data_IF_870556209223
#
_entry.id   IF_870556209223
#
_cell.length_a   1.000
_cell.length_b   1.000
_cell.length_c   1.000
_cell.angle_alpha   90.00
_cell.angle_beta   90.00
_cell.angle_gamma   90.00
#
_symmetry.space_group_name_H-M   'P 1'
#
loop_
_entity.id
_entity.type
_entity.pdbx_description
1 polymer ?
#
# COMPACT_ATOMS: atom_id res chain seq x y z
N UNK A 1 -11.30 -4.01 12.96
CA UNK A 1 -9.74 -4.40 12.83
C UNK A 1 -8.89 -2.71 13.08
N UNK A 2 -8.91 -1.92 11.91
CA UNK A 2 -8.37 -0.72 11.75
C UNK A 2 -8.34 0.23 12.83
N UNK A 3 -9.90 0.46 13.44
CA UNK A 3 -9.82 1.14 14.93
C UNK A 3 -10.05 0.62 15.93
N UNK A 4 -9.62 -0.91 15.80
CA UNK A 4 -9.21 -1.05 17.30
C UNK A 4 -7.71 -1.35 17.49
N UNK A 5 -6.98 -0.76 16.48
CA UNK A 5 -5.71 -0.90 16.03
C UNK A 5 -5.26 0.31 16.29
N UNK A 6 -6.21 1.43 16.37
CA UNK A 6 -6.28 2.85 16.48
C UNK A 6 -6.17 2.90 17.65
N UNK A 7 -7.09 2.16 18.88
CA UNK A 7 -6.91 2.22 19.79
C UNK A 7 -5.79 1.44 20.80
N UNK A 8 -5.60 0.26 20.44
CA UNK A 8 -4.60 -0.23 20.93
C UNK A 8 -3.13 0.36 20.86
N UNK A 9 -2.56 0.83 19.60
CA UNK A 9 -1.32 1.53 19.14
C UNK A 9 -0.41 2.74 19.89
N UNK A 10 0.18 2.68 20.22
CA UNK A 10 1.12 4.06 20.65
C UNK A 10 0.90 4.68 19.47
N UNK A 11 1.04 6.19 19.53
CA UNK A 11 1.74 6.86 18.16
C UNK A 11 2.90 6.77 18.23
N UNK A 12 3.64 6.34 18.32
CA UNK A 12 5.21 6.19 17.81
C UNK A 12 5.11 5.04 16.95
N UNK A 13 4.24 3.99 17.42
CA UNK A 13 4.29 2.59 16.67
C UNK A 13 3.96 2.58 14.86
N UNK A 14 3.11 4.07 14.99
CA UNK A 14 2.45 4.42 13.66
C UNK A 14 3.67 4.53 12.53
N UNK A 15 4.61 5.09 13.38
CA UNK A 15 6.26 4.84 12.29
C UNK A 15 7.02 3.89 11.49
N UNK A 16 6.46 2.74 12.14
CA UNK A 16 7.24 1.66 11.93
C UNK A 16 5.74 0.94 10.69
N UNK A 17 4.69 1.53 10.22
CA UNK A 17 4.05 0.66 9.51
C UNK A 17 4.38 0.66 8.02
N UNK A 18 3.88 -0.53 7.60
CA UNK A 18 4.09 -0.35 6.14
C UNK A 18 2.66 -1.07 5.61
N UNK A 19 2.10 -0.96 4.84
CA UNK A 19 0.88 -0.93 4.02
C UNK A 19 0.91 -1.48 2.57
N UNK A 20 0.50 -2.98 2.42
CA UNK A 20 0.85 -3.67 1.33
C UNK A 20 -0.60 -4.48 0.45
N UNK A 21 -0.60 -3.72 -0.76
CA UNK A 21 -2.21 -4.36 -1.30
C UNK A 21 -1.63 -5.49 -2.08
N UNK A 22 -1.76 -6.79 -1.75
CA UNK A 22 -1.69 -7.94 -2.04
C UNK A 22 -2.87 -8.01 -3.27
N UNK A 23 -2.68 -9.55 -3.92
CA UNK A 23 -3.09 -9.64 -5.19
C UNK A 23 -3.47 -8.49 -5.89
N UNK A 24 -2.06 -7.52 -6.11
CA UNK A 24 -2.39 -6.43 -7.10
C UNK A 24 -2.69 -6.96 -8.73
N UNK A 25 -1.78 -7.76 -8.39
CA UNK A 25 -1.90 -8.64 -10.14
C UNK A 25 -3.19 -9.44 -10.39
N UNK A 26 -4.14 -9.73 -9.51
CA UNK A 26 -5.37 -10.62 -9.32
C UNK A 26 -6.92 -9.05 -9.59
N UNK A 27 -6.05 -8.47 -9.43
CA UNK A 27 -7.08 -6.49 -9.28
C UNK A 27 -7.24 -6.41 -11.03
N UNK A 28 -6.03 -6.65 -11.56
CA UNK A 28 -5.39 -6.16 -12.87
C UNK A 28 -6.26 -7.26 -13.73
N UNK A 29 -5.79 -8.63 -13.31
CA UNK A 29 -6.84 -9.49 -14.27
C UNK A 29 -7.89 -9.59 -14.50
N UNK A 30 -8.51 -8.92 -13.59
CA UNK A 30 -9.83 -8.72 -13.70
C UNK A 30 -10.62 -8.79 -15.16
N UNK A 31 -11.35 -8.94 -15.91
CA UNK A 31 -12.00 -8.92 -17.25
C UNK A 31 -12.04 -8.10 -17.56
N UNK A 32 -12.57 -6.82 -16.95
CA UNK A 32 -12.99 -5.01 -17.40
C UNK A 32 -11.28 -4.59 -17.45
N UNK A 33 -10.47 -5.16 -16.65
CA UNK A 33 -8.90 -3.84 -16.32
C UNK A 33 -8.32 -4.61 -17.70
N UNK A 34 -8.06 -5.91 -17.71
CA UNK A 34 -7.23 -6.91 -18.18
C UNK A 34 -7.05 -6.49 -20.23
N UNK A 35 -7.94 -6.04 -20.22
CA UNK A 35 -8.66 -5.03 -21.86
C UNK A 35 -7.89 -4.02 -21.99
N UNK A 36 -7.89 -3.35 -20.66
CA UNK A 36 -7.04 -1.89 -20.88
C UNK A 36 -5.77 -1.82 -21.72
N UNK A 37 -5.48 -0.97 -22.04
CA UNK A 37 -3.87 -0.73 -22.02
C UNK A 37 -3.25 -0.34 -20.97
N UNK A 38 -1.72 -0.73 -20.84
CA UNK A 38 -1.03 -0.51 -19.23
C UNK A 38 -1.11 0.32 -18.74
N UNK A 39 -1.40 1.87 -19.42
CA UNK A 39 -1.08 3.00 -18.47
C UNK A 39 -2.95 3.15 -18.04
N UNK A 40 -3.72 2.90 -18.51
CA UNK A 40 -4.68 2.99 -17.74
C UNK A 40 -5.22 1.76 -16.26
N UNK A 41 -4.41 0.46 -16.63
CA UNK A 41 -4.47 -0.53 -15.45
C UNK A 41 -3.68 0.23 -14.37
N UNK A 42 -2.28 1.11 -14.78
CA UNK A 42 -1.59 1.68 -13.34
C UNK A 42 -2.29 2.63 -12.98
N UNK A 43 -3.32 3.27 -14.04
CA UNK A 43 -3.69 4.40 -13.50
C UNK A 43 -5.18 3.95 -12.19
N UNK A 44 -5.49 3.12 -12.59
CA UNK A 44 -6.80 1.95 -12.02
C UNK A 44 -6.27 1.43 -10.52
N UNK A 45 -5.32 0.94 -10.91
CA UNK A 45 -4.45 0.63 -9.45
C UNK A 45 -4.07 1.45 -8.20
N UNK A 46 -3.67 2.57 -9.20
CA UNK A 46 -3.46 4.13 -8.33
C UNK A 46 -4.74 4.46 -7.54
N UNK A 47 -5.45 4.73 -8.84
CA UNK A 47 -6.85 4.97 -7.99
C UNK A 47 -7.32 4.23 -6.75
N UNK A 48 -6.81 3.20 -6.62
CA UNK A 48 -7.61 1.97 -5.87
C UNK A 48 -6.76 2.35 -4.79
N UNK A 49 -5.07 2.52 -4.67
CA UNK A 49 -4.43 2.71 -3.79
C UNK A 49 -4.79 4.14 -2.53
N UNK A 50 -5.23 5.19 -3.87
CA UNK A 50 -5.55 6.38 -3.31
C UNK A 50 -6.63 6.64 -2.40
N UNK A 51 -7.92 5.47 -3.05
CA UNK A 51 -8.83 5.14 -1.95
C UNK A 51 -8.92 4.75 -1.14
N UNK A 52 -7.97 3.70 -0.92
CA UNK A 52 -7.72 3.12 0.26
C UNK A 52 -7.08 3.70 1.27
N UNK A 53 -6.09 4.06 0.60
CA UNK A 53 -5.23 5.64 1.38
C UNK A 53 -5.66 6.26 2.78
N UNK A 54 -7.48 6.84 1.67
CA UNK A 54 -7.98 8.07 1.98
C UNK A 54 -8.83 7.28 3.57
N UNK A 55 -9.60 6.01 2.69
CA UNK A 55 -10.22 5.47 3.90
C UNK A 55 -9.58 4.57 4.81
N UNK A 56 -8.71 4.12 4.98
CA UNK A 56 -7.62 3.96 5.97
C UNK A 56 -7.50 5.31 6.92
N UNK A 57 -7.13 6.33 6.23
CA UNK A 57 -6.74 7.48 7.09
C UNK A 57 -8.41 7.97 8.01
N UNK A 58 -9.02 8.08 7.03
CA UNK A 58 -10.43 8.21 7.49
C UNK A 58 -10.77 7.23 8.95
N UNK A 59 -10.62 5.83 9.01
CA UNK A 59 -10.21 5.07 10.04
C UNK A 59 -9.74 5.62 11.55
N UNK A 60 -8.25 5.89 11.36
CA UNK A 60 -7.60 6.32 12.10
C UNK A 60 -7.26 7.88 12.62
N UNK A 61 -8.16 8.59 11.84
CA UNK A 61 -7.83 10.28 12.18
C UNK A 61 -8.27 10.33 13.37
N UNK A 62 -7.29 11.35 13.95
CA UNK A 62 -7.44 12.28 15.47
C UNK A 62 -6.86 11.13 16.02
N UNK A 63 -6.31 9.78 15.68
CA UNK A 63 -4.95 9.21 16.96
C UNK A 63 -3.57 9.73 15.80
N UNK A 64 -3.53 9.45 14.87
CA UNK A 64 -2.41 9.43 13.66
C UNK A 64 -2.60 11.02 12.90
N UNK A 65 -1.58 11.90 12.86
CA UNK A 65 -1.61 12.90 12.85
C UNK A 65 -1.19 12.86 10.79
N UNK A 66 -1.79 13.36 10.34
CA UNK A 66 -1.79 13.69 8.49
C UNK A 66 -0.05 13.29 8.16
N UNK A 67 0.78 13.96 8.63
CA UNK A 67 2.00 14.21 8.22
C UNK A 67 2.33 12.50 8.48
N UNK A 68 2.50 11.77 9.60
CA UNK A 68 3.09 10.94 10.11
C UNK A 68 2.27 9.84 9.12
N UNK A 69 1.32 9.81 8.97
CA UNK A 69 0.13 8.74 7.78
C UNK A 69 0.74 9.23 6.61
N UNK A 70 0.82 10.39 6.21
CA UNK A 70 1.57 10.26 4.95
C UNK A 70 2.57 9.28 4.85
N UNK A 71 3.56 9.76 5.87
CA UNK A 71 5.61 9.05 5.77
C UNK A 71 5.06 7.28 5.51
N UNK A 72 3.86 7.10 5.86
CA UNK A 72 3.34 5.30 5.45
C UNK A 72 3.80 4.78 4.56
N UNK A 73 4.48 3.65 4.22
CA UNK A 73 5.06 3.28 2.99
C UNK A 73 3.72 2.60 2.25
N UNK A 74 3.50 2.74 1.24
CA UNK A 74 2.04 1.70 0.37
C UNK A 74 2.64 1.39 -0.67
N UNK A 75 2.85 -0.25 -0.31
CA UNK A 75 3.31 -0.98 -1.52
C UNK A 75 2.51 -1.87 -2.35
N UNK A 76 3.00 -2.37 -3.64
CA UNK A 76 1.61 -3.22 -4.32
C UNK A 76 2.55 -4.71 -4.12
N UNK A 77 1.88 -6.11 -3.92
CA UNK A 77 2.31 -7.15 -4.20
C UNK A 77 1.79 -7.88 -5.45
N UNK A 78 2.04 -8.75 -5.82
CA UNK A 78 1.66 -9.58 -6.93
C UNK A 78 2.12 -10.81 -7.09
N UNK A 79 1.73 -11.72 -7.26
CA UNK A 79 2.30 -13.38 -7.87
C UNK A 79 3.42 -13.48 -9.38
N UNK A 80 4.41 -13.70 -8.89
CA UNK A 80 5.36 -14.14 -9.78
C UNK A 80 5.14 -15.07 -11.30
N UNK A 81 3.76 -15.31 -11.50
CA UNK A 81 3.47 -15.96 -12.45
C UNK A 81 2.43 -14.70 -13.56
N UNK A 82 3.66 -14.51 -14.57
CA UNK A 82 3.14 -14.19 -15.90
C UNK A 82 2.84 -12.35 -15.54
N UNK A 83 3.19 -11.36 -14.96
CA UNK A 83 3.28 -10.44 -15.04
C UNK A 83 4.44 -9.26 -15.44
N UNK A 84 4.71 -8.82 -16.64
CA UNK A 84 5.49 -7.96 -17.09
C UNK A 84 4.79 -6.38 -17.03
N UNK A 85 4.56 -6.36 -15.84
CA UNK A 85 4.13 -4.66 -15.23
C UNK A 85 5.42 -4.43 -14.83
N UNK A 86 5.78 -3.21 -15.41
CA UNK A 86 6.80 -2.17 -14.55
C UNK A 86 6.12 -2.10 -13.23
N UNK A 87 5.36 -1.43 -13.03
CA UNK A 87 4.29 -1.84 -11.99
C UNK A 87 4.63 -2.86 -10.26
N UNK A 88 4.89 -4.26 -11.14
CA UNK A 88 5.27 -5.17 -10.28
C UNK A 88 6.16 -6.03 -10.34
N UNK A 89 7.30 -5.52 -11.55
CA UNK A 89 8.82 -5.97 -11.71
C UNK A 89 9.22 -6.20 -10.62
N UNK A 90 9.66 -4.83 -10.05
CA UNK A 90 10.64 -4.83 -8.43
C UNK A 90 9.82 -4.92 -6.80
N UNK A 91 8.25 -5.78 -6.91
CA UNK A 91 7.77 -5.36 -6.24
C UNK A 91 8.05 -5.69 -4.28
N UNK A 92 9.23 -6.76 -4.53
CA UNK A 92 9.58 -7.47 -3.57
C UNK A 92 10.38 -6.55 -2.81
N UNK A 93 11.81 -6.12 -4.19
CA UNK A 93 12.56 -5.05 -3.39
C UNK A 93 11.92 -4.23 -2.76
N UNK A 94 10.87 -3.14 -3.64
CA UNK A 94 10.37 -2.31 -3.05
C UNK A 94 10.07 -2.48 -1.62
N UNK A 95 9.35 -3.58 -1.47
CA UNK A 95 8.54 -3.98 -0.02
C UNK A 95 9.72 -3.86 0.80
N UNK A 96 10.85 -4.79 0.58
CA UNK A 96 12.13 -5.30 1.70
C UNK A 96 12.56 -4.07 1.98
N UNK A 97 12.99 -2.79 0.56
CA UNK A 97 13.43 -1.37 1.48
C UNK A 97 12.80 -1.08 2.31
N UNK A 98 11.08 -0.39 1.51
CA UNK A 98 10.64 -0.10 3.05
C UNK A 98 10.32 -0.51 4.53
N UNK A 99 10.30 -1.67 4.42
CA UNK A 99 10.48 -2.81 5.87
C UNK A 99 11.78 -2.46 6.24
N UNK A 100 13.18 -1.94 5.35
CA UNK A 100 14.04 -1.95 6.27
C UNK A 100 14.17 -0.82 6.74
N UNK A 101 13.50 0.60 6.10
CA UNK A 101 13.30 2.05 5.84
C UNK A 101 12.87 1.98 7.89
N UNK A 102 11.61 1.56 8.03
CA UNK A 102 10.80 1.35 9.18
C UNK A 102 10.65 0.87 10.22
N UNK A 103 11.94 -0.16 9.74
CA UNK A 103 12.64 -0.95 11.14
C UNK A 103 13.73 -0.60 12.07
N UNK A 104 14.34 1.14 11.53
CA UNK A 104 15.55 1.57 11.92
C UNK A 104 14.89 2.57 13.45
N UNK A 105 15.77 2.68 14.14
CA UNK A 105 15.29 3.72 15.47
C UNK A 105 15.07 4.71 15.05
N UNK A 106 15.37 5.58 13.62
CA UNK A 106 15.47 6.90 13.37
C UNK A 106 14.07 7.27 12.38
N UNK A 107 13.16 6.10 12.60
CA UNK A 107 11.78 5.89 11.70
C UNK A 107 10.59 6.93 12.06
#
# INVERSE_FOLDING_TARGET
MLKDMKSALRQVLWKHFVVVFTFTNKFIENDSLSQLPEIKQKAAVEKKRTEFKEFIYTCISGRVERNVFNDIPFCFAGGAQQIQFDLLENWLGELWGACIDRSSDEA
#
